data_IF_580905119621
#
_entry.id   IF_580905119621
#
_cell.length_a   1.000
_cell.length_b   1.000
_cell.length_c   1.000
_cell.angle_alpha   90.00
_cell.angle_beta   90.00
_cell.angle_gamma   90.00
#
_symmetry.space_group_name_H-M   'P 1'
#
loop_
_entity.id
_entity.type
_entity.pdbx_description
1 polymer ?
#
# COMPACT_ATOMS: atom_id res chain seq x y z
N UNK A 1 34.05 41.46 14.56
CA UNK A 1 34.60 40.61 13.59
C UNK A 1 33.48 39.56 13.65
N UNK A 2 32.42 39.62 12.76
CA UNK A 2 31.70 37.88 12.96
C UNK A 2 32.46 37.13 11.75
N UNK A 3 33.25 36.27 12.53
CA UNK A 3 33.28 35.01 11.72
C UNK A 3 32.10 34.23 10.89
N UNK A 4 32.19 34.32 9.60
CA UNK A 4 31.20 34.04 9.03
C UNK A 4 31.41 32.00 9.40
N UNK A 5 31.16 31.14 10.16
CA UNK A 5 31.51 29.85 10.09
C UNK A 5 30.43 29.35 9.19
N UNK A 6 30.85 28.73 8.12
CA UNK A 6 29.82 28.00 7.44
C UNK A 6 29.36 26.64 7.52
N UNK A 7 28.49 26.73 7.41
CA UNK A 7 27.74 25.14 7.86
C UNK A 7 28.17 24.68 6.80
N UNK A 8 28.44 23.25 7.11
CA UNK A 8 29.11 22.17 5.59
C UNK A 8 27.78 21.16 5.93
N UNK A 9 26.61 21.36 5.66
CA UNK A 9 25.68 20.75 5.18
C UNK A 9 25.68 20.29 3.50
N UNK A 10 26.16 19.32 2.89
CA UNK A 10 25.92 18.38 1.74
C UNK A 10 25.02 18.19 0.88
N UNK A 11 25.00 18.29 -0.23
CA UNK A 11 23.96 17.95 -1.03
C UNK A 11 24.08 17.23 -2.53
N UNK A 12 23.40 16.59 -2.88
CA UNK A 12 23.53 16.16 -4.92
C UNK A 12 23.11 17.53 -5.24
N UNK A 13 23.39 17.60 -6.81
CA UNK A 13 22.58 18.09 -7.79
C UNK A 13 21.29 18.06 -7.41
N UNK A 14 20.40 16.92 -7.58
CA UNK A 14 19.25 17.13 -7.43
C UNK A 14 18.83 16.84 -5.98
N UNK A 15 18.91 17.04 -4.99
CA UNK A 15 18.28 17.79 -3.89
C UNK A 15 18.52 18.96 -3.92
N UNK A 16 19.52 19.87 -4.50
CA UNK A 16 19.50 21.52 -4.63
C UNK A 16 18.35 21.98 -5.67
N UNK A 17 18.39 21.07 -6.51
CA UNK A 17 16.75 21.43 -7.33
C UNK A 17 15.82 21.49 -6.50
N UNK A 18 15.46 20.58 -5.67
CA UNK A 18 14.25 20.42 -5.34
C UNK A 18 14.20 21.08 -3.99
N UNK A 19 15.04 21.40 -3.52
CA UNK A 19 14.86 22.33 -1.97
C UNK A 19 15.23 23.60 -2.23
N UNK A 20 16.10 23.88 -2.63
CA UNK A 20 16.65 25.40 -2.87
C UNK A 20 16.30 26.42 -4.46
N UNK A 21 16.09 25.79 -5.16
CA UNK A 21 16.47 26.18 -6.90
C UNK A 21 14.96 26.30 -7.39
N UNK A 22 13.57 25.91 -6.16
CA UNK A 22 12.40 26.12 -6.79
C UNK A 22 12.01 27.61 -7.01
N UNK A 23 11.42 27.99 -7.85
CA UNK A 23 10.47 29.42 -7.63
C UNK A 23 9.76 30.07 -6.74
N UNK A 24 9.70 31.08 -6.09
CA UNK A 24 9.32 31.42 -4.91
C UNK A 24 7.11 30.92 -5.19
N UNK A 25 7.38 31.37 -6.43
CA UNK A 25 5.96 31.10 -7.03
C UNK A 25 5.05 29.83 -7.09
N UNK A 26 6.02 28.56 -6.66
CA UNK A 26 5.59 27.15 -6.75
C UNK A 26 5.25 26.85 -5.09
N UNK A 27 3.91 26.75 -5.39
CA UNK A 27 3.67 26.11 -4.09
C UNK A 27 3.25 24.57 -3.59
N UNK A 28 3.20 24.11 -4.71
CA UNK A 28 3.33 22.29 -4.79
C UNK A 28 4.98 21.88 -5.48
N UNK A 29 5.74 20.76 -4.71
CA UNK A 29 6.85 20.32 -5.21
C UNK A 29 6.38 18.79 -5.53
N UNK A 30 6.32 18.67 -6.55
CA UNK A 30 6.05 16.93 -6.03
C UNK A 30 6.96 16.26 -6.90
N UNK A 31 7.79 15.29 -6.06
CA UNK A 31 9.06 14.34 -6.63
C UNK A 31 8.74 12.96 -6.74
N UNK A 32 8.67 12.06 -7.60
CA UNK A 32 8.52 10.90 -7.72
C UNK A 32 9.76 10.41 -8.02
N UNK A 33 9.90 9.21 -7.19
CA UNK A 33 11.74 9.04 -6.45
C UNK A 33 11.44 7.74 -7.12
N UNK A 34 12.63 6.95 -7.46
CA UNK A 34 13.06 4.98 -6.90
C UNK A 34 13.54 5.11 -5.58
N UNK A 35 13.47 4.03 -5.39
CA UNK A 35 14.61 3.83 -3.51
C UNK A 35 15.32 4.27 -4.40
N UNK A 36 16.50 4.35 -2.48
CA UNK A 36 17.33 4.68 -2.68
C UNK A 36 18.17 6.06 -2.82
N UNK A 37 17.09 6.86 -3.42
CA UNK A 37 17.34 8.29 -4.05
C UNK A 37 18.03 9.43 -3.34
N UNK A 38 17.71 8.89 -1.69
CA UNK A 38 18.85 9.71 -0.99
C UNK A 38 17.38 11.25 -0.53
N UNK A 39 16.30 11.14 -0.81
CA UNK A 39 15.51 12.74 -0.50
C UNK A 39 15.82 12.65 0.73
N UNK A 40 15.22 11.55 1.77
CA UNK A 40 15.07 12.06 3.13
C UNK A 40 16.36 12.49 4.28
N UNK A 41 17.91 12.42 3.56
CA UNK A 41 18.77 13.07 3.90
C UNK A 41 19.07 14.36 3.44
N UNK A 42 18.59 14.48 2.14
CA UNK A 42 18.33 16.43 1.80
C UNK A 42 17.62 17.15 1.91
N UNK A 43 16.47 16.40 2.51
CA UNK A 43 14.94 16.91 3.05
C UNK A 43 15.93 17.44 5.10
N UNK A 44 16.58 16.38 5.75
CA UNK A 44 16.36 16.70 7.09
C UNK A 44 17.78 17.79 6.89
N UNK A 45 18.66 17.44 6.37
CA UNK A 45 19.55 18.93 6.17
C UNK A 45 18.94 20.60 5.73
N UNK A 46 18.18 20.49 4.74
CA UNK A 46 17.61 21.67 4.42
C UNK A 46 16.24 22.19 5.34
N UNK A 47 15.74 21.23 5.95
CA UNK A 47 14.67 21.61 7.17
C UNK A 47 15.21 22.45 8.13
N UNK A 48 17.10 21.68 8.34
CA UNK A 48 17.59 22.55 9.33
C UNK A 48 18.17 24.03 9.37
N UNK A 49 18.40 24.05 7.81
CA UNK A 49 18.61 25.40 7.29
C UNK A 49 17.47 26.39 7.16
N UNK A 50 16.46 25.87 6.92
CA UNK A 50 15.15 26.84 6.74
C UNK A 50 14.92 26.53 8.24
N UNK A 51 15.14 25.85 9.58
CA UNK A 51 15.09 26.23 10.50
C UNK A 51 15.48 27.42 11.39
N UNK A 52 16.85 26.99 10.95
CA UNK A 52 17.84 28.62 11.05
C UNK A 52 17.83 29.72 10.31
N UNK A 53 17.19 29.58 9.77
CA UNK A 53 16.44 30.98 9.07
C UNK A 53 15.05 31.47 9.43
N UNK A 54 14.61 30.74 10.58
CA UNK A 54 13.46 31.01 11.56
C UNK A 54 12.20 30.61 10.77
N UNK A 55 12.12 29.30 10.03
CA UNK A 55 10.81 28.92 9.46
C UNK A 55 9.84 28.05 10.51
N UNK A 56 8.80 27.92 9.71
CA UNK A 56 8.41 26.92 10.77
C UNK A 56 8.10 26.01 9.70
N UNK A 57 8.39 24.63 10.01
CA UNK A 57 8.54 23.16 9.35
C UNK A 57 7.76 22.28 9.74
N UNK A 58 7.22 21.54 9.31
CA UNK A 58 6.60 20.36 9.41
C UNK A 58 6.67 19.01 8.63
N UNK A 59 7.63 18.30 9.19
CA UNK A 59 7.99 16.72 8.62
C UNK A 59 6.72 15.98 8.99
N UNK A 60 6.17 15.27 7.93
CA UNK A 60 5.25 14.05 7.63
C UNK A 60 5.70 12.73 7.25
N UNK A 61 5.41 11.41 8.47
CA UNK A 61 6.23 10.45 7.81
C UNK A 61 4.78 9.68 8.02
N UNK A 62 5.21 8.06 7.25
CA UNK A 62 4.20 7.38 7.55
C UNK A 62 4.14 7.17 9.12
N UNK A 63 4.71 6.35 9.72
CA UNK A 63 5.03 5.69 11.52
C UNK A 63 5.84 6.73 12.48
N UNK A 64 5.68 6.97 13.53
CA UNK A 64 6.83 7.35 14.22
C UNK A 64 7.91 6.82 14.84
N UNK A 65 8.24 5.63 14.70
CA UNK A 65 9.60 4.55 14.63
C UNK A 65 10.73 4.88 13.53
N UNK A 66 9.58 5.64 12.23
CA UNK A 66 11.05 6.09 11.05
C UNK A 66 11.21 7.44 11.17
N UNK A 67 10.24 8.39 11.89
CA UNK A 67 10.77 9.72 12.41
C UNK A 67 11.90 9.51 13.64
N UNK A 68 12.15 8.55 14.41
CA UNK A 68 12.99 8.70 15.34
C UNK A 68 13.86 8.16 14.72
N UNK A 69 14.12 7.25 13.43
CA UNK A 69 15.39 6.46 12.62
C UNK A 69 16.07 7.13 12.05
N UNK A 70 15.18 8.47 11.69
CA UNK A 70 15.69 9.37 10.33
C UNK A 70 16.00 10.54 11.85
N UNK A 71 15.94 10.68 12.68
CA UNK A 71 15.77 12.12 13.72
C UNK A 71 17.63 11.68 13.87
N UNK A 72 17.85 10.62 14.85
CA UNK A 72 18.96 10.13 15.28
C UNK A 72 19.91 9.69 13.82
N UNK A 73 19.66 9.09 12.51
CA UNK A 73 20.85 8.84 11.49
C UNK A 73 20.66 10.51 10.65
N UNK A 74 19.84 11.24 10.66
CA UNK A 74 20.35 12.33 9.72
C UNK A 74 19.95 13.59 10.28
N UNK A 75 19.12 13.95 11.17
CA UNK A 75 19.28 15.22 12.16
C UNK A 75 20.19 15.35 12.95
N UNK A 76 20.75 14.07 13.77
CA UNK A 76 21.38 14.40 15.03
C UNK A 76 22.98 14.41 14.33
N UNK A 77 23.37 14.00 13.69
CA UNK A 77 24.63 14.10 12.78
C UNK A 77 24.87 15.83 11.75
N UNK A 78 23.58 15.98 11.53
CA UNK A 78 23.98 17.43 11.12
C UNK A 78 23.61 18.53 11.89
N UNK A 79 23.40 18.34 12.83
CA UNK A 79 23.07 19.24 13.69
C UNK A 79 24.75 19.82 15.02
N UNK A 80 24.82 18.16 15.22
CA UNK A 80 26.40 18.25 15.89
C UNK A 80 27.16 18.98 14.76
N UNK A 81 27.22 19.35 13.56
CA UNK A 81 28.09 20.28 12.71
C UNK A 81 27.70 21.76 12.41
N UNK A 82 27.21 21.87 13.56
CA UNK A 82 26.63 23.56 13.90
C UNK A 82 27.33 24.05 14.68
N UNK A 83 27.58 25.24 13.91
CA UNK A 83 28.51 26.29 15.44
C UNK A 83 27.82 25.86 16.87
N UNK A 84 28.92 25.99 17.98
CA UNK A 84 28.43 25.98 19.12
C UNK A 84 27.76 27.39 19.84
N UNK A 85 27.75 28.47 19.32
CA UNK A 85 26.43 29.47 19.41
C UNK A 85 24.97 29.19 18.62
N UNK A 86 24.95 28.26 18.09
CA UNK A 86 23.75 27.84 18.27
C UNK A 86 23.43 26.65 18.58
N UNK A 87 21.54 27.23 19.81
CA UNK A 87 21.46 26.57 20.32
C UNK A 87 19.93 25.46 19.89
N UNK A 88 19.56 24.25 19.46
CA UNK A 88 18.44 23.40 19.76
C UNK A 88 18.56 22.33 20.22
N UNK A 89 17.27 22.09 20.78
CA UNK A 89 16.75 21.32 21.74
C UNK A 89 15.75 20.68 21.04
N UNK A 90 15.53 19.28 21.47
CA UNK A 90 14.56 18.36 20.63
C UNK A 90 13.94 17.99 21.59
N UNK A 91 12.60 17.79 21.48
CA UNK A 91 11.15 17.92 22.50
C UNK A 91 10.80 16.41 22.29
N UNK A 92 11.36 15.06 22.67
CA UNK A 92 11.32 13.84 22.44
C UNK A 92 9.80 13.38 22.36
N UNK A 93 9.14 13.92 23.46
CA UNK A 93 7.61 13.48 23.91
C UNK A 93 6.28 14.16 22.99
N UNK A 94 6.89 15.60 22.48
CA UNK A 94 6.16 16.47 21.63
C UNK A 94 6.57 16.31 20.37
N UNK A 95 7.49 15.73 19.94
CA UNK A 95 8.24 15.58 18.55
C UNK A 95 8.23 16.82 17.80
N UNK A 96 9.07 17.61 18.55
CA UNK A 96 9.75 19.11 18.20
C UNK A 96 10.97 19.16 18.22
N UNK A 97 11.40 19.72 17.10
CA UNK A 97 12.71 20.73 17.38
C UNK A 97 12.74 21.94 17.22
N UNK A 98 13.64 22.69 18.33
CA UNK A 98 13.19 24.22 17.92
C UNK A 98 15.19 24.51 17.65
N UNK A 99 15.39 25.08 16.86
CA UNK A 99 16.54 25.81 16.47
C UNK A 99 16.83 27.28 16.83
N UNK A 100 17.69 27.59 17.52
CA UNK A 100 18.00 29.44 17.41
C UNK A 100 18.95 29.48 16.57
N UNK A 101 18.93 31.02 15.89
CA UNK A 101 18.61 31.85 17.20
C UNK A 101 16.64 32.76 16.80
N UNK A 102 16.48 32.23 15.37
CA UNK A 102 15.14 32.99 15.01
C UNK A 102 13.67 32.38 15.16
N UNK A 103 14.01 31.52 16.61
CA UNK A 103 12.37 30.70 16.87
C UNK A 103 11.95 29.80 15.68
N UNK A 104 13.05 29.49 14.93
CA UNK A 104 12.59 28.01 14.06
C UNK A 104 12.05 26.99 14.10
N UNK A 105 11.44 26.34 13.99
CA UNK A 105 11.02 24.82 14.23
C UNK A 105 10.71 23.85 13.55
N UNK A 106 10.80 22.62 13.89
CA UNK A 106 10.66 21.61 13.15
C UNK A 106 9.51 20.56 13.76
N UNK A 107 8.12 20.77 13.73
CA UNK A 107 7.06 19.69 14.01
C UNK A 107 7.27 18.25 13.12
N UNK A 108 7.42 17.39 14.10
CA UNK A 108 7.49 15.97 13.11
C UNK A 108 6.09 15.18 13.71
N UNK A 109 5.19 14.76 12.51
CA UNK A 109 3.95 14.30 12.80
C UNK A 109 3.86 12.73 11.82
N UNK A 110 3.46 12.00 12.22
CA UNK A 110 2.79 10.13 11.65
C UNK A 110 1.93 10.03 11.34
N UNK A 111 1.76 9.85 9.82
CA UNK A 111 0.32 9.53 9.38
C UNK A 111 -0.48 8.25 10.05
N UNK A 112 0.19 7.78 10.72
CA UNK A 112 -0.53 6.74 11.59
C UNK A 112 -1.71 7.77 12.85
N UNK A 113 -1.34 8.86 12.76
CA UNK A 113 -2.04 9.64 14.02
C UNK A 113 -2.38 10.93 13.19
N UNK A 114 -3.68 11.09 12.15
CA UNK A 114 -3.80 11.83 11.69
C UNK A 114 -4.67 12.98 12.19
N UNK A 115 -5.17 12.90 13.62
CA UNK A 115 -5.72 13.78 14.40
C UNK A 115 -4.88 14.51 14.72
N UNK A 116 -3.47 14.28 14.86
CA UNK A 116 -2.02 14.75 15.32
C UNK A 116 -1.93 16.12 14.61
N UNK A 117 -2.82 16.54 13.51
CA UNK A 117 -1.74 17.15 12.31
C UNK A 117 -2.58 18.58 11.99
N UNK A 118 -3.75 18.77 13.00
CA UNK A 118 -4.36 19.81 13.41
C UNK A 118 -3.59 20.75 13.96
N UNK A 119 -3.93 22.24 13.07
CA UNK A 119 -3.17 23.00 14.18
C UNK A 119 -2.76 23.86 13.94
N UNK A 120 -1.61 24.27 12.93
CA UNK A 120 -0.85 25.25 12.58
C UNK A 120 -0.89 25.24 11.57
N UNK A 121 -0.58 27.02 10.96
CA UNK A 121 0.16 27.28 9.47
C UNK A 121 1.91 27.06 9.88
N UNK A 122 2.59 26.37 8.13
CA UNK A 122 3.78 26.32 8.39
C UNK A 122 4.20 26.60 7.11
N UNK A 123 5.59 27.11 6.98
CA UNK A 123 6.33 27.80 5.74
C UNK A 123 6.01 26.61 4.59
N UNK A 124 7.03 25.28 5.39
CA UNK A 124 6.95 24.03 4.36
C UNK A 124 6.38 23.14 5.05
N UNK A 125 5.34 22.26 4.57
CA UNK A 125 5.24 21.06 4.56
C UNK A 125 5.66 19.79 3.82
N UNK A 126 6.62 18.98 4.32
CA UNK A 126 7.24 18.02 3.84
C UNK A 126 6.15 16.85 4.25
N UNK A 127 6.17 15.76 2.90
CA UNK A 127 5.49 14.76 3.35
C UNK A 127 6.98 13.49 2.39
N UNK A 128 7.70 12.90 3.62
CA UNK A 128 8.39 11.61 3.57
C UNK A 128 7.49 10.13 2.72
N UNK A 129 7.40 9.81 2.22
CA UNK A 129 7.12 8.58 1.55
C UNK A 129 5.41 9.02 1.19
N UNK A 130 4.94 10.04 0.05
CA UNK A 130 4.21 10.82 -0.21
C UNK A 130 2.95 9.85 -1.13
N UNK A 131 3.61 8.70 -1.26
CA UNK A 131 2.63 7.37 -2.13
C UNK A 131 2.14 6.47 -1.08
N UNK A 132 2.64 6.83 -0.01
CA UNK A 132 2.10 6.14 1.61
C UNK A 132 0.89 6.81 2.23
N UNK A 133 1.31 7.47 2.74
CA UNK A 133 0.99 9.23 3.08
C UNK A 133 -0.25 9.31 2.98
N UNK A 134 -0.51 9.84 1.62
CA UNK A 134 -1.74 10.30 1.03
C UNK A 134 -2.31 9.29 0.37
N UNK A 135 -2.54 7.97 0.89
CA UNK A 135 -3.74 7.06 0.99
C UNK A 135 -4.88 6.99 1.87
N UNK A 136 -3.83 8.26 2.84
CA UNK A 136 -5.34 8.35 4.07
C UNK A 136 -5.91 9.76 3.23
N UNK A 137 -7.00 9.86 2.66
CA UNK A 137 -7.30 11.27 1.71
C UNK A 137 -8.04 12.01 2.70
N UNK A 138 -8.45 11.80 4.05
CA UNK A 138 -9.17 12.70 4.98
C UNK A 138 -7.91 13.11 5.61
N UNK A 139 -6.64 12.69 5.93
CA UNK A 139 -5.23 13.36 6.25
C UNK A 139 -5.08 14.56 5.10
N UNK A 140 -5.36 14.00 4.17
CA UNK A 140 -4.31 15.35 2.81
C UNK A 140 -5.82 16.63 2.92
N UNK A 141 -6.85 15.99 2.61
CA UNK A 141 -7.57 17.03 2.60
C UNK A 141 -8.23 17.89 4.02
N UNK A 142 -8.03 17.41 5.13
CA UNK A 142 -9.22 17.83 6.33
C UNK A 142 -7.50 18.68 7.09
N UNK A 143 -6.76 18.06 7.03
CA UNK A 143 -4.80 18.68 7.24
C UNK A 143 -4.18 19.39 6.84
N UNK A 144 -3.44 18.84 5.55
CA UNK A 144 -2.22 19.08 4.99
C UNK A 144 -3.20 20.21 3.98
N UNK A 145 -4.18 20.21 3.21
CA UNK A 145 -4.10 21.28 2.78
C UNK A 145 -4.99 22.70 3.45
N UNK A 146 -5.60 22.46 4.11
CA UNK A 146 -6.16 23.90 5.49
C UNK A 146 -5.04 24.37 5.83
N UNK A 147 -3.71 23.90 6.51
CA UNK A 147 -2.61 23.89 6.80
C UNK A 147 -1.46 24.81 5.71
N UNK A 148 -2.07 24.47 4.68
CA UNK A 148 -1.47 25.15 3.24
C UNK A 148 -2.32 26.64 3.01
N UNK A 149 -3.02 26.79 3.60
CA UNK A 149 -3.95 28.32 3.48
C UNK A 149 -3.72 29.30 4.61
N UNK A 150 -2.91 28.91 5.17
CA UNK A 150 -3.16 29.41 6.49
C UNK A 150 -1.83 30.47 6.33
N UNK A 151 -0.99 30.50 5.41
CA UNK A 151 0.22 30.83 4.85
C UNK A 151 0.04 31.20 3.72
N UNK A 152 0.18 32.52 3.16
CA UNK A 152 0.46 32.31 1.48
C UNK A 152 1.52 32.20 0.77
N UNK A 153 2.64 32.17 1.47
CA UNK A 153 4.09 31.60 1.08
C UNK A 153 4.31 30.18 1.30
N UNK A 154 3.27 29.75 1.90
CA UNK A 154 3.28 27.72 2.08
C UNK A 154 3.53 27.04 1.36
N UNK A 155 4.45 25.86 1.46
CA UNK A 155 4.79 25.47 0.19
C UNK A 155 4.84 23.66 0.78
N UNK A 156 4.37 23.14 0.11
CA UNK A 156 4.13 21.91 -0.24
C UNK A 156 4.86 20.37 -1.23
N UNK A 157 6.34 20.20 -0.34
CA UNK A 157 6.96 19.01 -1.18
C UNK A 157 5.92 18.09 -0.58
N UNK A 158 5.74 16.69 -1.36
CA UNK A 158 5.34 15.67 -1.51
C UNK A 158 6.84 14.45 -2.49
N UNK A 159 7.26 14.19 -1.73
CA UNK A 159 8.48 13.21 -2.37
C UNK A 159 7.95 11.53 -1.91
N UNK A 160 8.18 11.02 -3.11
CA UNK A 160 7.47 9.17 -2.35
C UNK A 160 8.04 8.57 -3.43
N UNK A 161 8.18 6.97 -3.40
CA UNK A 161 7.95 6.10 -4.13
C UNK A 161 6.45 5.96 -4.47
N UNK A 162 5.96 5.86 -5.92
CA UNK A 162 4.73 5.85 -6.21
C UNK A 162 3.87 4.94 -5.51
N UNK A 163 2.79 4.66 -5.50
CA UNK A 163 2.12 3.40 -4.68
C UNK A 163 0.47 3.10 -5.02
N UNK A 164 0.53 3.30 -6.86
CA UNK A 164 -0.51 3.30 -7.91
C UNK A 164 -1.20 4.30 -7.86
N UNK A 165 -2.34 3.95 -8.85
CA UNK A 165 -2.70 5.30 -9.57
C UNK A 165 -4.10 5.37 -8.79
N UNK A 166 -4.62 4.28 -8.41
CA UNK A 166 -5.80 4.18 -7.62
C UNK A 166 -5.75 3.54 -6.57
N UNK A 167 -6.70 3.92 -5.31
CA UNK A 167 -7.12 3.55 -4.01
C UNK A 167 -7.61 2.06 -3.61
N UNK A 168 -7.48 1.52 -2.87
CA UNK A 168 -8.57 0.77 -2.58
C UNK A 168 -10.26 0.99 -2.30
N UNK A 169 -10.46 2.30 -2.31
CA UNK A 169 -12.03 2.69 -2.63
C UNK A 169 -12.33 3.08 -3.91
N UNK A 170 -11.71 2.66 -5.01
CA UNK A 170 -12.03 3.03 -6.22
C UNK A 170 -11.73 4.78 -7.03
N UNK A 171 -11.10 5.60 -5.80
CA UNK A 171 -11.05 6.75 -5.59
C UNK A 171 -9.72 6.81 -6.74
N UNK A 172 -9.39 8.27 -7.26
CA UNK A 172 -7.77 8.51 -7.75
C UNK A 172 -6.74 8.45 -6.59
N UNK A 173 -5.62 7.99 -6.63
CA UNK A 173 -5.11 8.12 -5.69
C UNK A 173 -4.37 9.91 -4.96
N UNK A 174 -4.46 10.73 -4.31
CA UNK A 174 -4.32 12.04 -4.02
C UNK A 174 -2.52 12.41 -4.80
N UNK A 175 -1.77 11.20 -4.58
CA UNK A 175 -0.44 11.42 -4.65
C UNK A 175 -0.51 11.56 -6.36
N UNK A 176 -1.05 10.57 -7.11
CA UNK A 176 -1.34 10.76 -8.43
C UNK A 176 -2.05 11.73 -8.90
N UNK A 177 -3.00 12.26 -8.23
CA UNK A 177 -3.70 13.43 -8.81
C UNK A 177 -2.74 14.71 -8.63
N UNK A 178 -1.59 14.83 -7.83
CA UNK A 178 -0.66 15.85 -7.61
C UNK A 178 0.46 15.81 -8.59
N UNK A 179 0.69 14.43 -8.92
CA UNK A 179 1.63 14.15 -10.12
C UNK A 179 0.87 14.76 -11.39
N UNK A 180 -0.29 14.42 -11.87
CA UNK A 180 -1.10 14.56 -12.78
C UNK A 180 -0.99 16.51 -12.91
N UNK A 181 -1.07 16.75 -12.21
CA UNK A 181 -1.31 18.37 -12.15
C UNK A 181 -0.49 19.24 -12.50
N UNK A 182 0.73 18.52 -11.93
CA UNK A 182 2.35 18.92 -11.93
C UNK A 182 2.87 19.04 -13.33
N UNK A 183 2.35 17.70 -13.77
CA UNK A 183 2.91 17.16 -14.85
C UNK A 183 2.02 17.70 -16.43
N UNK A 184 0.81 18.23 -15.88
CA UNK A 184 0.20 19.21 -16.71
C UNK A 184 1.06 20.77 -17.11
N UNK A 185 1.76 21.27 -15.94
CA UNK A 185 2.20 22.35 -15.96
C UNK A 185 1.54 23.56 -15.36
N UNK A 186 0.59 23.16 -14.57
CA UNK A 186 -0.33 23.88 -13.37
C UNK A 186 0.13 24.79 -13.09
N UNK A 187 0.00 26.21 -13.12
CA UNK A 187 0.88 27.24 -12.54
C UNK A 187 0.29 26.82 -10.78
N UNK A 188 1.82 27.58 -9.80
CA UNK A 188 2.13 26.98 -8.62
C UNK A 188 2.38 25.58 -8.35
N UNK A 189 2.68 24.60 -9.52
CA UNK A 189 2.98 23.43 -9.25
C UNK A 189 4.50 23.02 -10.14
N UNK A 190 5.39 22.13 -9.51
CA UNK A 190 6.79 21.99 -10.61
C UNK A 190 6.56 20.26 -10.02
N UNK A 191 7.13 19.67 -10.99
CA UNK A 191 7.26 18.15 -11.09
C UNK A 191 9.20 17.39 -11.32
N UNK A 192 9.61 16.85 -10.18
CA UNK A 192 10.58 15.93 -10.69
C UNK A 192 10.31 14.73 -10.53
N UNK A 193 11.07 13.90 -11.62
CA UNK A 193 10.85 12.62 -11.59
C UNK A 193 12.32 12.32 -11.41
N UNK A 194 12.78 11.14 -10.42
CA UNK A 194 14.22 10.90 -10.57
C UNK A 194 14.03 9.65 -10.27
N UNK A 195 15.13 8.15 -10.55
CA UNK A 195 15.32 7.13 -10.65
C UNK A 195 16.01 6.79 -9.19
N UNK A 196 16.16 6.02 -8.97
CA UNK A 196 17.50 5.29 -8.16
C UNK A 196 19.20 5.25 -8.67
N UNK A 197 18.86 5.57 -9.76
CA UNK A 197 20.26 5.66 -10.58
C UNK A 197 20.74 6.90 -10.48
N UNK A 198 19.72 7.99 -10.46
CA UNK A 198 20.21 9.45 -9.62
C UNK A 198 20.56 10.23 -8.68
N UNK A 199 20.78 8.61 -7.75
CA UNK A 199 21.82 9.10 -6.40
C UNK A 199 23.03 8.89 -6.99
N UNK A 200 24.18 10.13 -6.78
CA UNK A 200 25.46 9.76 -7.35
C UNK A 200 26.52 9.18 -6.06
N UNK A 201 25.45 8.89 -4.95
CA UNK A 201 26.29 8.11 -3.95
C UNK A 201 26.26 6.42 -4.16
N UNK A 202 25.20 5.76 -5.00
CA UNK A 202 25.04 4.61 -4.78
C UNK A 202 25.72 4.21 -6.11
N UNK A 203 26.63 2.66 -5.99
CA UNK A 203 26.76 1.98 -7.40
C UNK A 203 25.83 1.87 -8.05
N UNK A 204 26.42 2.17 -9.39
CA UNK A 204 25.05 1.93 -10.60
C UNK A 204 25.03 -0.08 -10.59
N UNK A 205 25.87 -0.34 -10.55
CA UNK A 205 25.91 -1.65 -10.43
C UNK A 205 25.30 -2.43 -9.50
N UNK A 206 25.60 -2.18 -7.95
CA UNK A 206 24.60 -2.32 -7.11
C UNK A 206 23.32 -2.41 -6.93
N UNK A 207 22.74 -1.04 -7.88
CA UNK A 207 21.66 -0.80 -8.61
C UNK A 207 20.61 -1.53 -9.53
N UNK A 208 22.00 -1.84 -10.69
CA UNK A 208 21.27 -2.87 -11.93
C UNK A 208 21.21 -4.54 -11.37
N UNK A 209 22.27 -4.61 -9.91
CA UNK A 209 21.81 -5.85 -9.43
C UNK A 209 20.27 -5.88 -8.98
N UNK A 210 20.40 -4.96 -7.79
CA UNK A 210 18.69 -4.60 -7.11
C UNK A 210 17.73 -5.19 -8.23
N UNK A 211 17.80 -4.17 -9.59
CA UNK A 211 16.75 -3.92 -10.51
C UNK A 211 16.83 -5.40 -10.93
N UNK A 212 17.85 -6.24 -10.97
CA UNK A 212 17.39 -7.79 -11.62
C UNK A 212 16.91 -8.53 -11.02
N UNK A 213 16.99 -8.39 -9.22
CA UNK A 213 16.26 -9.65 -8.41
C UNK A 213 14.98 -8.55 -8.33
N UNK A 214 14.35 -7.44 -8.17
CA UNK A 214 13.37 -7.11 -8.51
C UNK A 214 12.76 -7.63 -9.54
N UNK A 215 12.91 -7.31 -10.85
CA UNK A 215 12.52 -7.72 -12.36
C UNK A 215 12.36 -9.65 -12.26
N UNK A 216 12.48 -9.99 -11.88
CA UNK A 216 12.59 -11.57 -11.69
C UNK A 216 12.04 -12.16 -10.83
N UNK A 217 11.20 -10.96 -9.79
CA UNK A 217 10.21 -11.35 -8.55
C UNK A 217 9.07 -10.60 -9.32
N UNK A 218 9.40 -9.88 -9.52
CA UNK A 218 7.53 -8.91 -10.52
C UNK A 218 8.13 -7.44 -11.57
N UNK A 219 8.44 -7.70 -12.77
CA UNK A 219 8.86 -6.79 -13.72
C UNK A 219 8.24 -5.98 -13.58
N UNK A 220 7.08 -5.58 -13.59
CA UNK A 220 6.94 -4.17 -13.15
C UNK A 220 6.71 -3.40 -12.02
N UNK A 221 7.15 -4.35 -11.37
CA UNK A 221 7.48 -2.98 -10.04
C UNK A 221 8.84 -2.42 -10.36
N UNK A 222 9.95 -2.55 -11.11
CA UNK A 222 11.03 -2.24 -11.23
C UNK A 222 10.59 -0.75 -11.87
N UNK A 223 9.74 -0.30 -12.69
CA UNK A 223 9.48 0.86 -12.74
C UNK A 223 8.85 1.62 -11.98
N UNK A 224 8.02 0.99 -11.17
CA UNK A 224 8.23 1.78 -9.53
C UNK A 224 8.74 2.06 -8.49
N UNK A 225 9.69 1.04 -8.28
CA UNK A 225 10.68 1.17 -7.34
C UNK A 225 12.10 1.65 -7.55
N UNK A 226 12.36 1.42 -9.07
CA UNK A 226 13.66 1.79 -9.41
C UNK A 226 13.66 3.11 -10.09
N UNK A 227 12.64 3.36 -11.08
CA UNK A 227 12.55 4.49 -11.90
C UNK A 227 11.28 5.16 -11.59
N UNK A 228 11.14 5.02 -10.64
CA UNK A 228 10.17 6.06 -9.27
C UNK A 228 8.61 6.20 -10.50
N UNK A 229 8.58 5.69 -11.25
CA UNK A 229 7.28 5.62 -12.05
C UNK A 229 5.63 5.23 -11.58
N UNK A 230 4.53 6.16 -12.21
CA UNK A 230 3.28 5.52 -11.72
C UNK A 230 2.85 4.18 -12.93
N UNK A 231 2.63 3.50 -12.06
CA UNK A 231 2.32 2.36 -12.83
C UNK A 231 0.81 1.52 -12.84
N UNK A 232 0.34 1.66 -14.28
CA UNK A 232 -1.25 1.28 -14.09
C UNK A 232 -1.66 0.03 -13.72
N UNK A 233 -1.23 -1.23 -13.34
CA UNK A 233 -1.22 -1.78 -12.40
C UNK A 233 -0.63 -2.12 -11.63
N UNK A 234 -0.09 -2.92 -10.35
CA UNK A 234 1.01 -3.38 -9.67
C UNK A 234 1.87 -4.57 -10.26
N UNK A 235 2.58 -4.11 -11.18
CA UNK A 235 3.16 -5.09 -11.80
C UNK A 235 3.49 -6.15 -10.99
N UNK A 236 3.42 -7.72 -11.73
CA UNK A 236 3.24 -8.66 -11.37
C UNK A 236 2.18 -9.18 -10.20
N UNK A 237 0.94 -8.99 -10.20
CA UNK A 237 -0.36 -9.15 -9.92
C UNK A 237 -0.45 -10.19 -11.30
N UNK A 238 -0.85 -11.27 -10.78
CA UNK A 238 -1.69 -12.31 -11.61
C UNK A 238 -2.73 -12.11 -12.57
N UNK A 239 -4.04 -11.05 -11.57
CA UNK A 239 -5.08 -9.90 -11.95
C UNK A 239 -4.67 -8.93 -12.75
N UNK A 240 -5.43 -8.86 -13.82
CA UNK A 240 -5.68 -7.41 -14.35
C UNK A 240 -7.13 -6.70 -14.31
N UNK A 241 -7.40 -5.61 -13.74
CA UNK A 241 -8.90 -5.03 -13.93
C UNK A 241 -9.69 -5.24 -15.19
N UNK A 242 -9.38 -5.42 -16.29
CA UNK A 242 -9.80 -5.74 -17.44
C UNK A 242 -10.41 -7.37 -17.53
N UNK A 243 -9.80 -8.35 -16.65
CA UNK A 243 -10.39 -9.55 -16.80
C UNK A 243 -11.29 -9.38 -16.12
N UNK A 244 -12.04 -8.58 -15.28
CA UNK A 244 -13.29 -8.81 -14.49
C UNK A 244 -14.38 -8.16 -15.35
N UNK A 245 -15.73 -9.28 -15.46
CA UNK A 245 -16.74 -9.06 -15.91
C UNK A 245 -17.52 -9.11 -14.94
N UNK A 246 -18.37 -8.36 -14.79
CA UNK A 246 -19.68 -8.06 -13.85
C UNK A 246 -21.35 -8.90 -14.39
N UNK A 247 -21.84 -9.00 -13.47
CA UNK A 247 -23.34 -9.39 -14.21
C UNK A 247 -24.28 -8.91 -12.53
N UNK A 248 -24.96 -8.61 -12.98
CA UNK A 248 -26.53 -8.24 -11.94
C UNK A 248 -27.39 -9.45 -11.35
N UNK A 249 -27.33 -10.35 -11.96
CA UNK A 249 -28.17 -11.33 -11.64
C UNK A 249 -27.42 -12.82 -12.19
N UNK A 250 -27.39 -13.75 -11.13
CA UNK A 250 -26.82 -14.78 -11.39
C UNK A 250 -27.75 -16.33 -11.17
N UNK A 251 -28.25 -17.23 -12.53
CA UNK A 251 -29.48 -17.88 -12.49
C UNK A 251 -28.86 -18.93 -13.12
N UNK A 252 -29.40 -20.49 -12.80
CA UNK A 252 -28.98 -21.82 -13.78
C UNK A 252 -27.74 -21.96 -13.05
N UNK A 253 -26.91 -22.22 -12.02
CA UNK A 253 -26.13 -22.66 -11.40
C UNK A 253 -26.42 -24.28 -11.41
N UNK A 254 -25.68 -24.85 -11.64
CA UNK A 254 -25.47 -26.34 -11.10
C UNK A 254 -24.84 -26.38 -9.87
N UNK A 255 -23.71 -26.05 -9.76
CA UNK A 255 -22.89 -26.16 -8.59
C UNK A 255 -22.07 -25.17 -7.64
N UNK A 256 -22.11 -25.16 -6.44
CA UNK A 256 -21.85 -23.74 -5.69
C UNK A 256 -21.29 -24.41 -4.59
N UNK A 257 -19.48 -23.86 -4.49
CA UNK A 257 -18.45 -24.13 -3.72
C UNK A 257 -18.40 -22.87 -2.59
N UNK A 258 -18.13 -22.88 -1.48
CA UNK A 258 -17.65 -22.22 -0.65
C UNK A 258 -16.40 -22.30 -0.13
N UNK A 259 -15.08 -21.49 -0.67
CA UNK A 259 -14.07 -22.03 -0.28
C UNK A 259 -13.74 -21.01 0.76
N UNK A 260 -12.79 -21.73 2.24
CA UNK A 260 -12.17 -20.89 3.24
C UNK A 260 -11.10 -21.34 3.01
N UNK A 261 -10.59 -20.06 3.61
CA UNK A 261 -8.84 -20.13 3.97
C UNK A 261 -8.52 -19.51 5.33
N UNK A 262 -8.72 -20.26 6.60
CA UNK A 262 -8.51 -19.88 8.14
C UNK A 262 -7.29 -19.79 8.32
N UNK A 263 -7.23 -18.68 9.19
CA UNK A 263 -6.12 -17.70 9.34
C UNK A 263 -5.61 -18.39 10.50
N UNK A 264 -3.85 -18.94 10.53
CA UNK A 264 -3.40 -19.64 11.48
C UNK A 264 -2.92 -18.67 12.62
N UNK A 265 -3.18 -17.48 12.56
CA UNK A 265 -3.20 -17.49 13.87
C UNK A 265 -4.44 -16.84 15.00
N UNK A 266 -4.32 -16.80 16.54
CA UNK A 266 -5.12 -16.26 17.30
C UNK A 266 -5.16 -15.01 17.44
N UNK A 267 -4.08 -14.12 16.64
CA UNK A 267 -4.09 -12.99 16.80
C UNK A 267 -4.54 -12.12 16.23
N UNK A 268 -5.26 -12.18 15.14
CA UNK A 268 -6.58 -11.33 14.53
C UNK A 268 -5.84 -11.65 12.84
N UNK A 269 -5.43 -12.48 12.06
CA UNK A 269 -5.23 -12.71 10.51
C UNK A 269 -6.62 -12.51 10.35
N UNK A 270 -6.70 -12.55 9.15
CA UNK A 270 -8.19 -12.27 8.40
C UNK A 270 -8.46 -13.81 7.47
N UNK A 271 -9.68 -14.24 7.82
CA UNK A 271 -10.37 -15.55 7.10
C UNK A 271 -10.91 -14.92 6.06
N UNK A 272 -10.19 -15.87 5.04
CA UNK A 272 -11.04 -15.70 3.79
C UNK A 272 -12.03 -16.59 3.76
N UNK A 273 -13.28 -16.13 3.03
CA UNK A 273 -14.41 -16.31 2.74
C UNK A 273 -15.39 -16.54 1.54
N UNK A 274 -14.95 -17.02 0.20
CA UNK A 274 -15.42 -16.75 -0.73
C UNK A 274 -16.58 -17.94 -1.40
N UNK A 275 -17.24 -17.80 -1.78
CA UNK A 275 -18.47 -18.37 -2.66
C UNK A 275 -18.55 -18.43 -3.98
N UNK A 276 -18.49 -19.41 -4.52
CA UNK A 276 -18.27 -19.50 -6.27
C UNK A 276 -19.43 -20.34 -6.58
N UNK A 277 -20.07 -20.54 -8.05
CA UNK A 277 -20.77 -20.98 -8.53
C UNK A 277 -20.57 -21.21 -10.31
N UNK A 278 -20.83 -22.61 -10.76
CA UNK A 278 -20.51 -22.83 -11.96
C UNK A 278 -21.53 -23.23 -12.84
N UNK A 279 -22.00 -22.57 -13.97
CA UNK A 279 -23.62 -22.82 -14.80
C UNK A 279 -23.21 -24.10 -15.55
N UNK A 280 -24.19 -24.66 -16.19
CA UNK A 280 -24.18 -25.86 -17.37
C UNK A 280 -23.30 -25.15 -18.84
N UNK A 281 -22.88 -24.25 -18.98
CA UNK A 281 -22.14 -23.89 -19.64
C UNK A 281 -20.56 -24.06 -19.48
N UNK A 282 -19.94 -24.45 -18.27
CA UNK A 282 -19.51 -24.23 -17.74
C UNK A 282 -18.85 -22.93 -17.06
N UNK A 283 -19.59 -21.70 -17.08
CA UNK A 283 -19.07 -20.44 -17.08
C UNK A 283 -19.34 -20.47 -15.31
N UNK A 284 -17.86 -19.50 -14.83
CA UNK A 284 -17.82 -19.20 -13.39
C UNK A 284 -18.80 -18.35 -12.72
N UNK A 285 -18.85 -18.19 -11.70
CA UNK A 285 -19.39 -16.67 -11.11
C UNK A 285 -19.25 -16.79 -9.30
N UNK A 286 -17.75 -15.46 -9.28
CA UNK A 286 -17.85 -15.47 -8.09
C UNK A 286 -19.25 -14.84 -7.36
N UNK A 287 -19.72 -15.35 -6.33
CA UNK A 287 -21.32 -14.82 -5.94
C UNK A 287 -20.82 -13.53 -4.83
N UNK A 288 -20.10 -14.08 -3.67
CA UNK A 288 -19.87 -13.56 -2.27
C UNK A 288 -18.31 -13.22 -1.88
N UNK A 289 -18.23 -12.30 -1.43
CA UNK A 289 -16.79 -12.65 -0.31
C UNK A 289 -17.30 -11.98 1.06
N UNK A 290 -17.46 -13.37 2.11
CA UNK A 290 -17.44 -12.23 3.49
C UNK A 290 -15.97 -12.51 4.46
N UNK A 291 -14.72 -12.55 3.73
CA UNK A 291 -13.88 -12.40 4.24
C UNK A 291 -13.59 -11.33 4.98
N UNK A 292 -13.15 -11.43 6.65
CA UNK A 292 -12.72 -10.76 7.39
C UNK A 292 -12.15 -10.93 9.08
N UNK A 293 -11.78 -10.35 9.49
CA UNK A 293 -11.52 -10.66 11.27
C UNK A 293 -12.65 -11.43 11.88
N UNK A 294 -12.43 -12.45 12.48
CA UNK A 294 -13.58 -12.78 12.88
C UNK A 294 -12.64 -14.47 13.81
N UNK A 295 -13.66 -14.69 15.21
CA UNK A 295 -13.31 -15.39 16.30
C UNK A 295 -13.67 -17.05 15.02
N UNK A 296 -13.08 -17.70 15.95
CA UNK A 296 -13.60 -19.30 15.58
C UNK A 296 -15.07 -19.41 15.38
N UNK A 297 -16.13 -19.05 15.86
CA UNK A 297 -17.85 -19.20 16.48
C UNK A 297 -18.12 -18.71 15.27
N UNK A 298 -17.32 -16.87 14.99
CA UNK A 298 -17.97 -15.85 14.31
C UNK A 298 -18.31 -16.65 12.60
N UNK A 299 -16.87 -16.73 12.42
CA UNK A 299 -16.34 -17.41 10.84
C UNK A 299 -17.20 -18.77 10.90
N UNK A 300 -17.43 -19.47 11.41
CA UNK A 300 -18.07 -21.03 11.95
C UNK A 300 -19.71 -20.79 11.36
N UNK A 301 -20.22 -19.90 11.98
CA UNK A 301 -21.67 -19.17 12.23
C UNK A 301 -21.72 -18.83 10.06
N UNK A 302 -21.23 -17.46 9.91
CA UNK A 302 -20.85 -16.99 8.68
C UNK A 302 -21.13 -17.96 7.80
N UNK A 303 -20.15 -18.95 7.71
CA UNK A 303 -19.85 -20.27 6.11
C UNK A 303 -21.24 -21.10 6.82
N UNK A 304 -21.99 -21.34 8.04
CA UNK A 304 -22.77 -21.82 7.98
C UNK A 304 -24.26 -21.91 7.15
N UNK A 305 -24.44 -20.08 7.75
CA UNK A 305 -25.52 -19.22 6.99
C UNK A 305 -25.13 -19.00 5.54
N UNK A 306 -23.88 -19.14 5.06
CA UNK A 306 -23.71 -18.84 3.32
C UNK A 306 -24.49 -20.08 2.67
N UNK A 307 -23.86 -21.01 3.46
CA UNK A 307 -24.22 -22.70 2.67
C UNK A 307 -25.18 -22.90 2.56
N UNK A 308 -26.48 -22.38 3.79
CA UNK A 308 -27.85 -22.75 3.99
C UNK A 308 -28.72 -21.62 2.71
N UNK A 309 -28.13 -20.17 2.73
CA UNK A 309 -28.51 -19.30 1.94
C UNK A 309 -28.09 -19.47 0.94
N UNK A 310 -26.96 -20.35 0.14
CA UNK A 310 -27.04 -20.62 -1.14
C UNK A 310 -27.27 -21.74 -1.85
N UNK A 311 -27.76 -22.94 -0.65
CA UNK A 311 -28.11 -23.93 -1.13
C UNK A 311 -26.34 -24.94 -1.49
N UNK A 312 -25.27 -24.13 -1.19
CA UNK A 312 -24.11 -24.60 -1.31
C UNK A 312 -24.02 -26.39 -1.23
N UNK A 313 -23.24 -27.09 -2.40
CA UNK A 313 -22.87 -28.39 -2.35
C UNK A 313 -21.50 -28.92 -1.36
N UNK A 314 -21.15 -27.79 -1.71
CA UNK A 314 -19.49 -28.20 -0.53
C UNK A 314 -18.83 -27.23 -0.01
N UNK A 315 -18.34 -26.95 0.92
CA UNK A 315 -17.41 -26.18 1.52
C UNK A 315 -15.87 -26.65 1.59
N UNK A 316 -14.92 -26.20 1.00
CA UNK A 316 -13.63 -26.54 0.74
C UNK A 316 -12.87 -25.58 1.88
N UNK A 317 -12.20 -26.05 2.62
CA UNK A 317 -11.03 -25.55 3.62
C UNK A 317 -9.50 -26.26 3.48
N UNK A 318 -8.76 -25.68 4.08
CA UNK A 318 -7.18 -25.87 3.63
C UNK A 318 -6.89 -26.61 4.85
N UNK A 319 -6.44 -27.23 4.95
CA UNK A 319 -5.91 -28.83 6.12
C UNK A 319 -4.70 -28.11 6.94
N UNK A 320 -3.79 -27.32 6.47
CA UNK A 320 -2.30 -27.07 6.65
C UNK A 320 -2.25 -26.39 8.06
N UNK A 321 -3.33 -25.42 8.50
CA UNK A 321 -3.63 -24.87 9.90
C UNK A 321 -4.72 -24.89 10.64
N UNK A 322 -4.51 -26.53 11.26
CA UNK A 322 -5.69 -26.34 11.94
C UNK A 322 -7.15 -27.32 11.51
N UNK A 323 -7.11 -28.03 10.44
CA UNK A 323 -8.19 -28.58 10.00
C UNK A 323 -8.86 -29.68 10.35
N UNK A 324 -8.18 -30.31 11.53
CA UNK A 324 -9.44 -30.75 12.61
C UNK A 324 -10.40 -29.83 13.08
N UNK A 325 -9.50 -28.70 13.92
CA UNK A 325 -10.14 -27.62 14.27
C UNK A 325 -11.54 -26.52 13.52
N UNK A 326 -10.90 -26.27 12.00
CA UNK A 326 -11.87 -26.20 11.56
C UNK A 326 -12.96 -26.67 11.35
N UNK A 327 -13.19 -28.16 10.84
CA UNK A 327 -13.94 -29.39 10.87
C UNK A 327 -15.14 -29.04 11.87
N UNK A 328 -14.14 -29.40 13.42
CA UNK A 328 -14.60 -29.19 14.44
C UNK A 328 -15.65 -28.34 14.66
N UNK A 329 -15.36 -27.36 14.62
CA UNK A 329 -15.60 -25.46 14.68
C UNK A 329 -16.79 -25.85 13.65
N UNK A 330 -17.18 -26.56 12.14
CA UNK A 330 -18.17 -25.77 11.43
C UNK A 330 -19.19 -27.05 11.89
N UNK A 331 -19.20 -28.47 12.39
CA UNK A 331 -19.63 -29.55 12.29
C UNK A 331 -20.26 -29.32 14.09
N UNK A 332 -19.65 -28.59 14.98
CA UNK A 332 -20.21 -27.86 16.19
C UNK A 332 -21.52 -27.09 16.20
N UNK A 333 -21.67 -26.44 14.44
CA UNK A 333 -22.77 -25.56 14.37
C UNK A 333 -23.55 -26.33 13.40
N UNK A 334 -23.04 -26.49 12.80
CA UNK A 334 -24.29 -27.80 11.96
C UNK A 334 -23.51 -28.90 11.30
N UNK A 335 -23.93 -30.62 11.33
CA UNK A 335 -23.49 -31.57 10.95
C UNK A 335 -23.84 -32.02 9.63
N UNK A 336 -24.64 -31.02 9.17
CA UNK A 336 -25.42 -31.35 8.06
C UNK A 336 -24.27 -30.96 7.39
N UNK A 337 -23.55 -29.56 7.19
CA UNK A 337 -22.59 -29.13 6.20
C UNK A 337 -21.78 -30.02 5.81
N UNK A 338 -21.80 -30.35 4.37
CA UNK A 338 -20.44 -31.39 3.83
C UNK A 338 -18.97 -29.85 3.30
N UNK A 339 -18.30 -31.43 3.93
CA UNK A 339 -16.82 -30.98 4.12
C UNK A 339 -15.80 -31.15 2.99
N UNK A 340 -14.82 -30.65 2.70
CA UNK A 340 -13.77 -31.29 1.81
C UNK A 340 -12.54 -30.24 2.56
N UNK A 341 -11.69 -31.28 2.64
CA UNK A 341 -10.56 -30.56 3.34
C UNK A 341 -9.34 -30.90 2.01
N UNK A 342 -8.67 -29.79 1.73
CA UNK A 342 -7.71 -30.11 0.73
C UNK A 342 -6.47 -29.48 1.11
N UNK A 343 -4.85 -29.75 0.92
CA UNK A 343 -3.65 -29.55 1.37
C UNK A 343 -3.21 -29.10 0.41
N UNK A 344 -2.59 -27.85 0.90
CA UNK A 344 -1.63 -26.88 -0.10
C UNK A 344 -0.13 -27.49 -0.34
N UNK A 345 -0.52 -28.38 -1.30
CA UNK A 345 1.03 -29.06 -1.41
C UNK A 345 1.77 -28.46 -2.28
N UNK A 346 1.21 -27.02 -3.17
CA UNK A 346 2.09 -26.28 -4.21
C UNK A 346 2.33 -24.70 -3.82
N UNK A 347 2.86 -24.15 -4.15
CA UNK A 347 3.25 -22.39 -3.59
C UNK A 347 1.62 -21.66 -4.39
N UNK A 348 1.56 -21.15 -3.29
CA UNK A 348 -0.35 -19.85 -3.93
C UNK A 348 0.14 -19.73 -5.04
N UNK A 349 1.15 -19.28 -5.86
CA UNK A 349 1.22 -18.40 -7.28
C UNK A 349 0.64 -19.71 -8.06
N UNK A 350 1.17 -20.83 -7.83
CA UNK A 350 0.97 -22.31 -8.54
C UNK A 350 -0.18 -22.88 -8.93
N UNK A 351 -0.94 -22.41 -7.54
CA UNK A 351 -2.19 -22.89 -7.19
C UNK A 351 -3.50 -21.72 -8.08
N UNK A 352 -2.73 -19.92 -8.13
CA UNK A 352 -3.39 -19.34 -8.84
C UNK A 352 -3.61 -19.17 -10.52
N UNK A 353 -2.51 -19.45 -10.87
CA UNK A 353 -2.33 -19.83 -12.52
C UNK A 353 -3.48 -20.25 -12.95
N UNK A 354 -4.03 -21.38 -12.54
CA UNK A 354 -5.17 -22.16 -13.88
C UNK A 354 -6.03 -20.93 -13.28
N UNK A 355 -6.72 -20.49 -11.93
CA UNK A 355 -7.36 -19.65 -12.30
C UNK A 355 -7.71 -18.03 -13.01
N UNK A 356 -6.51 -17.72 -13.03
CA UNK A 356 -6.13 -16.40 -13.49
C UNK A 356 -6.40 -16.62 -14.98
N UNK A 357 -6.30 -17.79 -15.63
CA UNK A 357 -6.08 -18.05 -16.89
C UNK A 357 -7.41 -18.18 -17.47
N UNK A 358 -8.18 -18.66 -16.31
CA UNK A 358 -9.94 -18.90 -16.85
C UNK A 358 -10.35 -17.36 -16.61
N UNK A 359 -10.04 -16.44 -16.00
CA UNK A 359 -10.14 -14.35 -15.90
C UNK A 359 -9.69 -14.16 -17.69
N UNK A 360 -8.57 -14.45 -17.87
CA UNK A 360 -8.30 -14.37 -19.16
C UNK A 360 -9.04 -14.78 -20.16
N UNK A 361 -9.29 -15.83 -20.07
CA UNK A 361 -10.16 -16.40 -21.33
C UNK A 361 -11.73 -15.89 -21.11
N UNK A 362 -11.85 -14.93 -19.77
CA UNK A 362 -13.52 -14.32 -19.76
C UNK A 362 -14.18 -15.31 -19.45
N UNK A 363 -14.07 -16.68 -18.49
CA UNK A 363 -14.36 -17.39 -18.22
C UNK A 363 -15.12 -17.30 -16.71
N UNK A 364 -14.78 -16.36 -16.04
CA UNK A 364 -15.25 -15.64 -14.74
C UNK A 364 -15.75 -14.78 -14.60
N UNK A 365 -17.16 -14.53 -13.93
CA UNK A 365 -17.71 -13.36 -13.73
C UNK A 365 -18.16 -12.82 -12.39
N UNK A 366 -18.05 -11.75 -11.65
CA UNK A 366 -18.79 -11.39 -10.45
C UNK A 366 -19.45 -10.96 -10.35
N UNK A 367 -20.77 -11.26 -9.19
CA UNK A 367 -21.60 -10.19 -8.77
C UNK A 367 -20.91 -9.25 -8.37
N UNK A 368 -22.10 -7.77 -8.63
CA UNK A 368 -21.56 -6.64 -8.16
C UNK A 368 -21.25 -6.70 -6.43
N UNK A 369 -20.42 -5.78 -5.86
CA UNK A 369 -19.64 -5.99 -4.74
C UNK A 369 -19.02 -6.51 -4.11
N UNK A 370 -18.01 -6.99 -4.69
CA UNK A 370 -16.48 -7.38 -4.27
C UNK A 370 -15.50 -6.90 -4.41
N UNK A 371 -15.74 -5.73 -3.90
CA UNK A 371 -14.54 -5.07 -4.19
C UNK A 371 -13.10 -5.48 -3.26
N UNK A 372 -13.49 -5.71 -2.04
CA UNK A 372 -12.79 -6.21 -0.94
C UNK A 372 -11.35 -7.41 -1.64
N UNK A 373 -12.26 -8.70 -2.14
CA UNK A 373 -11.73 -9.27 -3.13
C UNK A 373 -10.92 -8.47 -4.08
N UNK A 374 -11.53 -8.12 -5.21
CA UNK A 374 -10.81 -7.64 -6.47
C UNK A 374 -9.94 -6.84 -5.88
N UNK A 375 -9.69 -5.93 -4.55
CA UNK A 375 -8.69 -4.84 -4.54
C UNK A 375 -7.68 -6.51 -3.99
N UNK A 376 -7.99 -7.20 -3.36
CA UNK A 376 -6.93 -8.02 -3.08
C UNK A 376 -6.25 -8.70 -4.31
N UNK A 377 -7.19 -9.18 -5.27
CA UNK A 377 -6.19 -9.47 -6.58
C UNK A 377 -5.92 -8.78 -7.12
N UNK A 378 -6.23 -7.51 -7.35
CA UNK A 378 -5.42 -6.31 -7.95
C UNK A 378 -3.85 -5.34 -7.40
N UNK A 379 -3.81 -5.79 -5.76
CA UNK A 379 -2.99 -5.59 -5.21
C UNK A 379 -1.82 -6.74 -5.25
N UNK A 380 -2.34 -8.08 -4.98
CA UNK A 380 -1.53 -9.30 -4.51
C UNK A 380 -0.23 -9.63 -5.41
N UNK A 381 0.89 -9.54 -5.53
CA UNK A 381 2.02 -9.68 -6.27
C UNK A 381 2.57 -11.04 -5.46
N UNK A 382 2.68 -12.22 -5.82
CA UNK A 382 3.04 -13.13 -5.54
C UNK A 382 4.36 -13.60 -4.75
N UNK A 383 4.81 -13.87 -3.85
CA UNK A 383 5.94 -13.80 -2.91
C UNK A 383 6.46 -12.70 -1.97
N UNK A 384 4.93 -11.57 -2.17
CA UNK A 384 5.88 -10.17 -1.97
C UNK A 384 4.27 -10.09 -0.90
N UNK A 385 4.83 -9.37 0.81
CA UNK A 385 3.59 -8.79 1.54
C UNK A 385 2.80 -10.06 1.96
N UNK A 386 1.55 -9.51 2.41
CA UNK A 386 0.94 -10.91 3.70
C UNK A 386 0.37 -11.97 3.01
N UNK A 387 -0.35 -12.65 3.25
CA UNK A 387 -1.04 -13.62 3.13
C UNK A 387 -2.45 -13.37 1.90
N UNK A 388 -3.04 -13.36 0.55
CA UNK A 388 -3.98 -12.87 0.39
C UNK A 388 -5.52 -14.06 0.88
N UNK A 389 -5.69 -14.31 1.76
CA UNK A 389 -6.75 -14.95 2.50
C UNK A 389 -7.95 -14.92 1.16
N UNK A 390 -8.03 -14.34 0.86
CA UNK A 390 -9.21 -13.92 -0.25
C UNK A 390 -9.64 -14.43 -1.53
N UNK A 391 -8.30 -14.63 -2.10
CA UNK A 391 -7.93 -15.15 -2.80
C UNK A 391 -7.55 -16.69 -2.95
N UNK A 392 -6.78 -16.99 -2.05
CA UNK A 392 -6.81 -18.15 -1.43
C UNK A 392 -7.98 -19.00 -1.24
N UNK A 393 -9.23 -18.68 -0.48
CA UNK A 393 -10.64 -18.83 -0.92
C UNK A 393 -11.04 -18.76 -2.11
N UNK A 394 -11.04 -17.48 -2.99
CA UNK A 394 -11.48 -18.33 -4.60
C UNK A 394 -10.90 -19.38 -5.22
N UNK A 395 -9.62 -19.17 -4.80
CA UNK A 395 -8.85 -20.23 -5.83
C UNK A 395 -9.20 -21.51 -5.41
N UNK A 396 -9.68 -21.88 -4.27
CA UNK A 396 -10.03 -23.22 -3.81
C UNK A 396 -11.36 -23.63 -4.10
N UNK A 397 -12.23 -22.34 -4.13
CA UNK A 397 -13.57 -22.61 -4.73
C UNK A 397 -13.80 -22.89 -5.63
N UNK A 398 -12.72 -22.21 -6.75
CA UNK A 398 -12.88 -22.28 -8.53
C UNK A 398 -11.91 -23.61 -8.84
N UNK A 399 -10.93 -24.04 -8.22
CA UNK A 399 -10.17 -25.28 -8.07
C UNK A 399 -11.27 -26.32 -7.88
N UNK A 400 -12.37 -26.68 -6.89
CA UNK A 400 -12.89 -27.44 -6.47
C UNK A 400 -14.27 -27.16 -7.54
N UNK A 401 -14.89 -26.18 -8.78
CA UNK A 401 -16.05 -26.37 -9.41
C UNK A 401 -15.58 -27.45 -10.88
N UNK A 402 -13.68 -26.92 -11.29
CA UNK A 402 -13.52 -27.23 -11.95
C UNK A 402 -12.68 -28.76 -12.14
N UNK A 403 -12.87 -28.91 -11.02
CA UNK A 403 -12.20 -30.94 -10.73
C UNK A 403 -13.85 -31.57 -11.22
N UNK A 404 -13.20 -32.08 -12.39
CA UNK A 404 -13.92 -33.50 -12.94
C UNK A 404 -13.95 -34.46 -12.04
N UNK A 405 -16.09 -34.42 -11.59
CA UNK A 405 -16.24 -35.47 -10.93
C UNK A 405 -15.65 -36.47 -11.57
N UNK A 406 -15.67 -37.68 -10.76
CA UNK A 406 -15.03 -39.30 -11.23
C UNK A 406 -16.41 -39.68 -10.61
N UNK A 407 -17.16 -39.89 -12.33
CA UNK A 407 -18.46 -40.50 -12.26
C UNK A 407 -18.23 -42.24 -12.01
N UNK A 408 -18.22 -42.56 -10.64
CA UNK A 408 -18.27 -43.49 -10.41
C UNK A 408 -19.53 -44.68 -11.18
N UNK A 409 -19.50 -45.04 -12.30
CA UNK A 409 -20.00 -45.80 -12.96
C UNK A 409 -20.36 -46.93 -11.73
N UNK A 410 -21.42 -47.25 -10.92
CA UNK A 410 -21.66 -48.32 -10.55
C UNK A 410 -22.75 -49.30 -11.73
N UNK A 411 -21.72 -50.17 -12.11
CA UNK A 411 -21.96 -51.37 -13.37
C UNK A 411 -22.95 -52.35 -12.48
#
# INVERSE_FOLDING_TARGET
MFVEEKIKLTYTPAQLQIFFEVPDNVKYIIVTKGRRFGATRGAAHAFIEWALEGKHLLWGDTIHSNIDRYFERYFIPALKLLPNNIVWNYQKKEKKLNIGPFDGYIDFRSADRPENWEGFGYDVIFLNEAGIILKNKYLYANSVLPMLLDNERSRLIAIGVPKGKILKDKAEHPFYTLYKTAKSGAPGYKLFEYSSYDNPLLSKDEIAELEKEINRMSPGMVEQEIYGHFVDNVAGTLWSAEYFKYVSEVKGLRRIVIGVDPSGSASGDEVGIVAAGIDERGFLFVLSDLSGHYTPLQWGNIVVNLYRQLQADVVVVEKNFGGDMVKSNIHTIDRAVRLKEVFASRAKQIRAEPVVALYEQGNVFHKSGLLNLENEMLSWVPGLGASPNRIDALVWAVTELMSKKTEFEVI
#
